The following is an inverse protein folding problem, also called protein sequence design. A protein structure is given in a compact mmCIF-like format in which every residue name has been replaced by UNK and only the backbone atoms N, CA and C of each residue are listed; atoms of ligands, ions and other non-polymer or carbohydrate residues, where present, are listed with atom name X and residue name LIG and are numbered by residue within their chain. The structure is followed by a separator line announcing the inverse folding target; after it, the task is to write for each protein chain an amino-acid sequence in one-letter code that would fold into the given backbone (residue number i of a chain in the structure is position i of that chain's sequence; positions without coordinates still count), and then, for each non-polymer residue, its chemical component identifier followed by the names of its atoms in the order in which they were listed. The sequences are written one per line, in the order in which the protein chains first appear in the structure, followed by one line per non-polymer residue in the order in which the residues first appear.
data_IF_391561300298
#
_entry.id   IF_391561300298
#
_cell.length_a   1.000
_cell.length_b   1.000
_cell.length_c   1.000
_cell.angle_alpha   90.00
_cell.angle_beta   90.00
_cell.angle_gamma   90.00
#
_symmetry.space_group_name_H-M   'P 1'
#
loop_
_entity.id
_entity.type
_entity.pdbx_description
1 polymer ?
#
# COMPACT_ATOMS: atom_id res chain seq x y z
N UNK A 1 22.89 -14.20 -45.92
CA UNK A 1 23.86 -14.32 -45.10
C UNK A 1 24.15 -12.84 -44.50
N UNK A 2 23.71 -12.86 -43.40
CA UNK A 2 24.01 -11.18 -42.57
C UNK A 2 25.50 -10.58 -42.58
N UNK A 3 25.43 -9.45 -43.32
CA UNK A 3 26.96 -9.29 -43.07
C UNK A 3 26.50 -8.09 -41.93
N UNK A 4 27.57 -7.93 -40.89
CA UNK A 4 27.48 -7.49 -40.09
C UNK A 4 28.58 -6.45 -40.28
N UNK A 5 28.36 -4.79 -40.63
CA UNK A 5 29.80 -4.17 -40.45
C UNK A 5 29.69 -3.24 -39.67
N UNK A 6 30.66 -3.56 -38.74
CA UNK A 6 31.28 -3.31 -37.47
C UNK A 6 31.95 -1.69 -38.06
N UNK A 7 31.12 -0.11 -37.03
CA UNK A 7 32.17 0.92 -37.38
C UNK A 7 33.13 1.01 -36.82
N UNK A 8 33.98 1.54 -37.66
CA UNK A 8 35.78 2.09 -37.44
C UNK A 8 35.88 2.60 -36.22
N UNK A 9 35.17 2.96 -35.58
CA UNK A 9 35.30 3.71 -34.09
C UNK A 9 35.03 2.98 -32.64
N UNK A 10 35.67 2.05 -33.03
CA UNK A 10 35.93 0.66 -31.56
C UNK A 10 37.41 1.57 -30.43
N UNK A 11 37.35 2.03 -29.71
CA UNK A 11 38.89 2.70 -28.98
C UNK A 11 39.17 1.12 -28.38
N UNK A 12 41.08 1.44 -28.70
CA UNK A 12 41.78 0.26 -28.55
C UNK A 12 41.53 -0.76 -27.69
N UNK A 13 41.35 -0.05 -26.33
CA UNK A 13 40.90 -0.98 -24.94
C UNK A 13 39.92 -2.27 -25.46
N UNK A 14 39.30 -1.77 -26.22
CA UNK A 14 38.12 -2.74 -26.50
C UNK A 14 38.87 -3.85 -27.65
N UNK A 15 39.47 -3.56 -28.54
CA UNK A 15 40.30 -4.66 -29.22
C UNK A 15 40.72 -5.96 -28.69
N UNK A 16 40.79 -5.62 -27.48
CA UNK A 16 41.62 -7.02 -26.65
C UNK A 16 40.65 -8.00 -26.34
N UNK A 17 40.75 -8.88 -26.86
CA UNK A 17 39.87 -10.18 -26.24
C UNK A 17 39.91 -9.93 -25.00
N UNK A 18 41.14 -10.20 -24.20
CA UNK A 18 41.39 -10.50 -22.59
C UNK A 18 40.41 -9.05 -21.68
N UNK A 19 40.46 -8.47 -22.45
CA UNK A 19 39.73 -6.62 -21.84
C UNK A 19 38.53 -6.87 -22.19
N UNK A 20 37.55 -7.62 -23.00
CA UNK A 20 36.02 -7.83 -23.12
C UNK A 20 35.68 -8.55 -22.37
N UNK A 21 36.67 -9.96 -22.19
CA UNK A 21 35.97 -11.44 -21.13
C UNK A 21 36.22 -10.85 -20.20
N UNK A 22 37.14 -9.71 -19.43
CA UNK A 22 37.08 -9.25 -18.10
C UNK A 22 35.64 -8.02 -17.63
N UNK A 23 35.74 -7.14 -18.58
CA UNK A 23 34.57 -6.48 -18.81
C UNK A 23 32.98 -7.08 -18.44
N UNK A 24 33.01 -8.29 -19.33
CA UNK A 24 31.76 -9.15 -19.41
C UNK A 24 31.62 -10.19 -18.12
N UNK A 25 32.66 -10.67 -17.50
CA UNK A 25 32.80 -11.30 -16.41
C UNK A 25 32.88 -10.24 -15.13
N UNK A 26 33.41 -8.94 -15.47
CA UNK A 26 32.67 -8.20 -14.30
C UNK A 26 31.18 -7.25 -14.03
N UNK A 27 30.78 -7.31 -15.63
CA UNK A 27 29.30 -7.10 -15.71
C UNK A 27 28.36 -8.62 -14.96
N UNK A 28 28.90 -9.53 -15.02
CA UNK A 28 28.17 -11.00 -14.49
C UNK A 28 28.15 -10.97 -13.04
N UNK A 29 29.37 -10.08 -12.32
CA UNK A 29 29.46 -10.35 -11.10
C UNK A 29 28.99 -9.30 -10.48
N UNK A 30 28.28 -8.13 -11.45
CA UNK A 30 27.47 -6.79 -10.63
C UNK A 30 26.38 -7.05 -11.11
N UNK A 31 25.64 -8.02 -12.10
CA UNK A 31 24.26 -7.98 -12.52
C UNK A 31 23.82 -9.16 -12.08
N UNK A 32 24.38 -10.11 -12.44
CA UNK A 32 23.60 -11.56 -11.84
C UNK A 32 24.67 -11.99 -10.44
N UNK A 33 25.59 -11.98 -9.66
CA UNK A 33 25.62 -11.99 -8.44
C UNK A 33 25.38 -11.60 -7.57
N UNK A 34 25.01 -12.12 -6.36
CA UNK A 34 24.20 -12.12 -5.26
C UNK A 34 23.48 -10.71 -4.93
N UNK A 35 23.98 -9.29 -5.50
CA UNK A 35 23.68 -7.98 -5.49
C UNK A 35 22.76 -7.81 -6.38
N UNK A 36 21.65 -8.67 -6.79
CA UNK A 36 20.98 -7.98 -7.66
C UNK A 36 20.61 -6.63 -7.31
N UNK A 37 20.17 -5.91 -7.92
CA UNK A 37 19.40 -4.18 -8.08
C UNK A 37 18.21 -4.47 -7.46
N UNK A 38 17.66 -5.30 -8.40
CA UNK A 38 16.23 -5.88 -8.62
C UNK A 38 15.57 -5.73 -6.96
N UNK A 39 16.75 -7.11 -6.55
CA UNK A 39 16.69 -7.81 -5.62
C UNK A 39 16.36 -6.40 -4.76
N UNK A 40 17.30 -5.84 -4.38
CA UNK A 40 17.73 -3.98 -3.30
C UNK A 40 16.75 -3.63 -3.49
N UNK A 41 15.94 -2.94 -4.62
CA UNK A 41 15.13 -2.20 -5.10
C UNK A 41 13.38 -2.61 -4.39
N UNK A 42 13.44 -4.06 -4.10
CA UNK A 42 12.04 -4.70 -4.01
C UNK A 42 12.12 -4.02 -2.36
N UNK A 43 13.32 -4.86 -1.54
CA UNK A 43 13.68 -4.33 -0.43
C UNK A 43 13.33 -3.30 0.24
N UNK A 44 14.00 -2.04 -0.48
CA UNK A 44 13.59 -0.66 -0.26
C UNK A 44 12.41 -0.53 0.21
N UNK A 45 11.75 -0.92 -1.51
CA UNK A 45 9.97 -0.91 -1.60
C UNK A 45 9.12 -1.14 -0.17
N UNK A 46 9.53 -2.83 -0.02
CA UNK A 46 9.16 -3.21 1.12
C UNK A 46 9.24 -2.76 2.69
N UNK A 47 10.50 -2.14 2.78
CA UNK A 47 10.86 -1.27 4.13
C UNK A 47 10.04 -0.01 4.01
N UNK A 48 9.89 0.43 2.89
CA UNK A 48 9.04 2.09 2.90
C UNK A 48 7.36 1.53 2.81
N UNK A 49 7.39 0.29 2.54
CA UNK A 49 5.24 -0.02 2.96
C UNK A 49 5.73 -0.45 4.02
N UNK A 50 6.26 -0.93 4.99
CA UNK A 50 6.22 -1.83 6.17
C UNK A 50 6.06 0.21 7.56
N UNK A 51 7.29 0.75 6.75
CA UNK A 51 6.56 2.36 7.51
C UNK A 51 6.10 2.85 7.48
N UNK A 52 5.60 3.15 6.25
CA UNK A 52 4.02 3.48 6.10
C UNK A 52 2.77 2.80 6.48
N UNK A 53 2.60 1.48 6.67
CA UNK A 53 1.85 0.63 7.52
C UNK A 53 1.87 1.31 9.05
N UNK A 54 3.34 1.28 9.69
CA UNK A 54 3.54 1.47 11.18
C UNK A 54 2.96 2.77 11.42
N UNK A 55 3.76 3.73 10.79
CA UNK A 55 2.91 4.83 10.75
C UNK A 55 1.44 5.10 10.75
N UNK A 56 0.96 4.15 9.99
CA UNK A 56 -0.75 4.63 9.92
C UNK A 56 -1.34 3.81 11.39
N UNK A 57 -0.94 2.82 11.50
CA UNK A 57 -1.63 1.97 12.81
C UNK A 57 -1.09 2.82 13.89
N UNK A 58 -0.05 3.39 14.43
CA UNK A 58 0.31 4.33 14.96
C UNK A 58 -0.94 5.40 15.56
N UNK A 59 -1.23 5.88 14.28
CA UNK A 59 -1.86 6.92 13.96
C UNK A 59 -3.29 6.54 13.96
N UNK A 60 -4.12 5.31 14.29
CA UNK A 60 -5.17 4.61 13.81
C UNK A 60 -5.51 4.10 15.25
N UNK A 61 -4.73 3.65 16.25
CA UNK A 61 -4.50 3.66 17.62
C UNK A 61 -4.52 4.69 18.58
N UNK A 62 -3.95 5.83 18.16
CA UNK A 62 -4.10 6.96 19.09
C UNK A 62 -5.62 7.50 18.97
N UNK A 63 -5.77 7.55 17.62
CA UNK A 63 -7.07 8.14 17.55
C UNK A 63 -8.90 7.44 17.86
N UNK A 64 -8.60 5.93 17.78
CA UNK A 64 -9.24 4.78 18.45
C UNK A 64 -9.34 4.78 19.97
N UNK A 65 -8.04 5.14 20.53
CA UNK A 65 -7.69 5.38 21.53
C UNK A 65 -8.20 6.86 22.47
N UNK A 66 -8.59 8.25 21.52
CA UNK A 66 -9.42 8.75 22.18
C UNK A 66 -10.91 8.84 21.96
N UNK A 67 -11.48 8.37 20.75
CA UNK A 67 -12.19 7.55 20.79
C UNK A 67 -12.93 6.82 21.95
N UNK A 68 -12.29 6.05 22.20
CA UNK A 68 -12.67 4.97 23.49
C UNK A 68 -12.52 5.40 24.56
N UNK A 69 -11.70 6.44 25.14
CA UNK A 69 -11.71 7.35 26.49
C UNK A 69 -12.80 8.21 26.15
N UNK A 70 -13.22 9.20 24.94
CA UNK A 70 -14.63 9.52 25.49
C UNK A 70 -15.96 9.01 25.27
N UNK A 71 -15.74 7.57 25.10
CA UNK A 71 -17.00 6.57 24.89
C UNK A 71 -16.80 6.18 26.79
N UNK A 72 -15.73 6.36 27.61
CA UNK A 72 -15.60 5.93 28.89
C UNK A 72 -16.03 7.12 29.92
N UNK A 73 -15.81 8.11 29.31
CA UNK A 73 -16.09 9.32 30.26
C UNK A 73 -17.14 10.27 30.37
N UNK A 74 -18.26 9.57 29.96
CA UNK A 74 -19.68 9.82 30.33
C UNK A 74 -20.56 9.12 29.46
N UNK A 75 -21.33 8.80 30.13
CA UNK A 75 -22.82 8.40 29.22
C UNK A 75 -23.54 8.88 28.67
N UNK A 76 -23.79 10.44 28.36
CA UNK A 76 -24.22 10.95 27.00
C UNK A 76 -23.42 10.68 25.94
N UNK A 77 -22.11 10.65 26.03
CA UNK A 77 -21.53 9.99 24.97
C UNK A 77 -21.55 8.77 24.25
N UNK A 78 -21.87 7.75 25.07
CA UNK A 78 -21.82 6.13 24.72
C UNK A 78 -22.97 6.11 24.47
N UNK A 79 -24.30 6.46 24.46
CA UNK A 79 -25.86 7.03 24.32
C UNK A 79 -25.79 7.53 22.85
N UNK A 80 -24.85 8.64 22.72
CA UNK A 80 -25.07 9.43 21.56
C UNK A 80 -24.30 7.88 20.25
N UNK A 81 -23.64 7.53 20.71
CA UNK A 81 -22.68 6.56 20.02
C UNK A 81 -23.32 5.34 19.68
N UNK A 82 -24.19 5.28 20.54
CA UNK A 82 -24.50 3.49 20.59
C UNK A 82 -25.83 3.93 19.51
N UNK A 83 -26.41 5.11 19.19
CA UNK A 83 -27.55 5.95 18.31
C UNK A 83 -27.27 6.22 17.09
N UNK A 84 -26.06 6.77 16.73
CA UNK A 84 -25.81 7.24 15.59
C UNK A 84 -25.30 6.08 14.67
N UNK A 85 -24.21 5.19 15.48
CA UNK A 85 -23.14 3.96 14.83
C UNK A 85 -24.31 2.96 14.98
N UNK A 86 -24.58 2.14 15.73
CA UNK A 86 -25.17 1.29 15.92
C UNK A 86 -26.83 1.33 15.56
N UNK A 87 -27.54 2.40 16.00
CA UNK A 87 -29.03 2.88 15.70
C UNK A 87 -29.90 1.94 16.76
N UNK A 88 -29.37 2.08 18.38
CA UNK A 88 -29.71 1.26 19.28
C UNK A 88 -31.18 2.75 19.85
N UNK A 89 -32.42 1.58 20.52
CA UNK A 89 -33.28 2.31 20.64
C UNK A 89 -33.48 1.25 22.04
N UNK A 90 -34.42 2.25 22.89
CA UNK A 90 -34.52 1.55 24.31
C UNK A 90 -36.13 0.60 24.23
N UNK A 91 -36.61 -0.06 24.50
CA UNK A 91 -37.68 -0.90 24.45
C UNK A 91 -38.90 0.10 24.36
N UNK A 92 -39.02 0.89 25.43
CA UNK A 92 -40.40 2.15 24.82
C UNK A 92 -40.17 3.25 23.92
N UNK A 93 -39.07 2.98 23.18
CA UNK A 93 -38.46 4.30 22.11
C UNK A 93 -38.72 3.52 20.62
N UNK A 94 -39.68 4.49 20.15
CA UNK A 94 -39.47 3.95 18.27
C UNK A 94 -38.63 4.72 17.63
N UNK A 95 -37.67 4.17 16.64
CA UNK A 95 -36.82 4.76 16.12
C UNK A 95 -37.40 5.25 14.30
N UNK A 96 -37.45 5.80 14.30
CA UNK A 96 -37.81 6.18 12.61
C UNK A 96 -36.28 6.36 11.83
N UNK A 97 -36.35 5.90 10.86
CA UNK A 97 -34.73 6.24 10.11
C UNK A 97 -35.68 7.01 8.97
N UNK A 98 -35.19 8.53 8.47
CA UNK A 98 -35.71 9.16 7.44
C UNK A 98 -35.03 8.66 6.10
N UNK A 99 -35.25 7.93 5.03
CA UNK A 99 -34.37 7.78 3.68
C UNK A 99 -35.40 8.61 2.91
N UNK A 100 -33.90 8.77 1.84
CA UNK A 100 -33.91 9.68 0.93
C UNK A 100 -34.90 8.99 -0.49
N UNK A 101 -35.45 9.56 -1.35
CA UNK A 101 -35.99 8.51 -2.17
C UNK A 101 -34.77 7.84 -3.21
N UNK A 102 -33.60 7.99 -3.48
CA UNK A 102 -32.39 8.05 -3.85
C UNK A 102 -32.06 6.61 -2.97
N UNK A 103 -31.84 7.03 -1.67
CA UNK A 103 -31.87 5.62 -0.75
C UNK A 103 -32.61 4.43 -0.78
N UNK A 104 -34.14 4.97 -0.61
CA UNK A 104 -35.26 3.65 -0.60
C UNK A 104 -34.42 2.80 -2.12
N UNK A 105 -34.58 3.16 -2.89
CA UNK A 105 -34.01 2.51 -4.42
C UNK A 105 -32.95 1.84 -4.40
N UNK A 106 -32.21 2.03 -3.93
CA UNK A 106 -30.74 1.42 -3.65
C UNK A 106 -30.55 0.23 -2.91
N UNK A 107 -31.78 0.27 -1.66
CA UNK A 107 -31.84 -0.93 -0.69
C UNK A 107 -32.86 -1.76 -1.73
N UNK A 108 -34.00 -1.07 -2.10
CA UNK A 108 -35.17 -2.23 -3.00
C UNK A 108 -34.47 -2.91 -4.06
N UNK A 109 -32.99 -2.63 -5.08
CA UNK A 109 -32.37 -3.07 -6.03
C UNK A 109 -31.28 -4.14 -5.14
N UNK A 110 -30.85 -3.97 -4.13
CA UNK A 110 -30.12 -4.79 -2.90
C UNK A 110 -31.02 -5.73 -2.87
N UNK A 111 -31.66 -5.61 -2.04
CA UNK A 111 -33.39 -7.18 -1.35
C UNK A 111 -33.70 -7.69 -2.55
N UNK A 112 -33.34 -7.57 -3.68
CA UNK A 112 -34.05 -8.31 -5.39
C UNK A 112 -32.61 -9.26 -5.52
#
# INVERSE_FOLDING_TARGET
MARFSFPDRIPSFFRNKYVLTIVLFLIWILLLDSNNLISRYREMRELKKLRNQKEYYINKIEEESRKLRELKTGNDNLEKFAREEYRMKKPDEDLYIILTPREERKISRQNQ
#
